data_IF_225133205328
#
_entry.id   IF_225133205328
#
_cell.length_a   1.000
_cell.length_b   1.000
_cell.length_c   1.000
_cell.angle_alpha   90.00
_cell.angle_beta   90.00
_cell.angle_gamma   90.00
#
_symmetry.space_group_name_H-M   'P 1'
#
loop_
_entity.id
_entity.type
_entity.pdbx_description
1 polymer ?
#
# COMPACT_ATOMS: atom_id res chain seq x y z
N UNK A 1 -8.41 -2.33 -19.13
CA UNK A 1 -8.36 -0.49 -19.85
C UNK A 1 -6.87 -0.21 -20.06
N UNK A 2 -6.57 -0.17 -21.26
CA UNK A 2 -5.28 0.24 -21.64
C UNK A 2 -5.74 2.23 -21.68
N UNK A 3 -5.29 2.80 -20.33
CA UNK A 3 -4.84 3.90 -20.48
C UNK A 3 -3.58 4.26 -21.59
N UNK A 4 -3.56 4.65 -22.84
CA UNK A 4 -2.66 5.82 -23.23
C UNK A 4 -2.74 6.81 -22.50
N UNK A 5 -1.51 7.14 -21.69
CA UNK A 5 -1.36 7.98 -21.22
C UNK A 5 -0.12 8.66 -22.09
N UNK A 6 0.09 9.86 -22.16
CA UNK A 6 1.19 11.41 -22.46
C UNK A 6 2.10 10.68 -21.50
N UNK A 7 3.64 11.16 -22.06
CA UNK A 7 4.76 10.93 -21.00
C UNK A 7 4.37 12.26 -20.55
N UNK A 8 3.75 13.02 -20.68
CA UNK A 8 3.52 14.42 -19.71
C UNK A 8 2.28 13.84 -18.62
N UNK A 9 1.61 13.37 -18.87
CA UNK A 9 0.51 12.67 -18.05
C UNK A 9 0.94 11.96 -16.64
N UNK A 10 1.73 10.94 -17.33
CA UNK A 10 2.64 10.17 -16.46
C UNK A 10 3.82 10.54 -15.41
N UNK A 11 4.39 11.77 -16.36
CA UNK A 11 5.19 13.28 -15.21
C UNK A 11 4.45 13.65 -14.09
N UNK A 12 3.49 14.20 -14.60
CA UNK A 12 2.49 15.13 -14.02
C UNK A 12 1.85 13.48 -12.15
N UNK A 13 1.51 12.90 -12.53
CA UNK A 13 0.92 11.76 -11.84
C UNK A 13 2.10 10.57 -10.97
N UNK A 14 3.74 11.12 -11.45
CA UNK A 14 4.89 10.65 -10.63
C UNK A 14 4.83 12.31 -9.69
N UNK A 15 4.93 13.46 -10.37
CA UNK A 15 4.82 14.67 -9.60
C UNK A 15 4.10 14.28 -8.38
N UNK A 16 2.81 14.14 -8.43
CA UNK A 16 2.03 14.08 -7.15
C UNK A 16 2.23 13.17 -6.42
N UNK A 17 3.20 11.82 -6.74
CA UNK A 17 3.11 10.96 -5.96
C UNK A 17 4.71 11.06 -5.10
N UNK A 18 5.40 12.20 -5.69
CA UNK A 18 6.83 12.03 -5.03
C UNK A 18 6.06 13.42 -3.92
N UNK A 19 5.21 14.00 -4.27
CA UNK A 19 4.77 15.45 -3.26
C UNK A 19 4.43 14.94 -1.80
N UNK A 20 3.19 13.95 -2.38
CA UNK A 20 2.38 12.85 -1.27
C UNK A 20 3.16 11.93 -0.23
N UNK A 21 4.46 11.93 -1.04
CA UNK A 21 5.05 10.59 -0.46
C UNK A 21 4.59 9.75 0.78
N UNK A 22 5.25 11.44 2.28
CA UNK A 22 5.22 10.77 3.28
C UNK A 22 4.01 10.41 3.66
N UNK A 23 2.68 10.82 3.15
CA UNK A 23 1.76 10.71 3.27
C UNK A 23 1.00 9.53 2.63
N UNK A 24 0.86 8.90 1.88
CA UNK A 24 0.90 7.69 0.78
C UNK A 24 1.47 6.55 1.52
N UNK A 25 2.78 6.39 2.05
CA UNK A 25 3.35 5.49 2.46
C UNK A 25 3.49 5.05 3.94
N UNK A 26 3.45 3.68 3.97
CA UNK A 26 3.67 3.50 5.38
C UNK A 26 5.01 2.53 5.63
N UNK A 27 6.24 2.64 6.27
CA UNK A 27 7.24 2.30 6.72
C UNK A 27 7.04 1.15 8.10
N UNK A 28 6.66 -0.01 7.69
CA UNK A 28 7.12 -1.02 8.63
C UNK A 28 7.90 -1.08 9.68
N UNK A 29 8.02 -0.82 10.93
CA UNK A 29 9.09 -0.94 11.70
C UNK A 29 9.44 -1.76 13.09
N UNK A 30 10.84 -2.32 13.15
CA UNK A 30 10.76 -3.77 14.17
C UNK A 30 9.91 -3.04 15.15
N UNK A 31 9.26 -3.96 15.79
CA UNK A 31 9.10 -3.99 17.28
C UNK A 31 7.94 -3.40 17.26
N UNK A 32 7.01 -2.92 15.92
CA UNK A 32 6.09 -2.27 16.34
C UNK A 32 4.66 -3.07 16.70
N UNK A 33 4.01 -2.71 17.00
CA UNK A 33 2.42 -3.10 17.54
C UNK A 33 1.85 -3.49 16.59
N UNK A 34 1.32 -4.80 16.57
CA UNK A 34 0.97 -5.42 15.45
C UNK A 34 -0.73 -5.04 15.11
N UNK A 35 -1.40 -4.46 16.40
CA UNK A 35 -2.95 -4.11 16.95
C UNK A 35 -2.42 -2.64 15.96
N UNK A 36 -1.80 -1.55 16.41
CA UNK A 36 -1.42 -0.59 15.97
C UNK A 36 -1.38 -0.77 14.22
N UNK A 37 -0.41 -0.88 14.04
CA UNK A 37 -0.10 -1.49 12.24
C UNK A 37 -1.16 -2.08 11.41
N UNK A 38 -2.18 -2.62 11.96
CA UNK A 38 -3.38 -3.18 11.47
C UNK A 38 -4.49 -1.63 11.23
N UNK A 39 -4.61 -1.10 12.60
CA UNK A 39 -5.27 0.21 12.54
C UNK A 39 -4.50 1.17 11.93
N UNK A 40 -3.41 1.49 11.41
CA UNK A 40 -2.83 2.53 10.54
C UNK A 40 -3.09 1.76 9.00
N UNK A 41 -3.38 0.29 8.60
CA UNK A 41 -3.17 -0.01 7.47
C UNK A 41 -4.69 0.32 7.40
N UNK A 42 -5.95 0.01 8.02
CA UNK A 42 -7.61 0.32 7.83
C UNK A 42 -7.54 1.82 7.62
N UNK A 43 -6.63 2.70 8.67
CA UNK A 43 -6.87 4.21 8.13
C UNK A 43 -6.36 4.65 6.82
N UNK A 44 -5.94 4.12 6.41
CA UNK A 44 -5.22 4.75 4.91
C UNK A 44 -6.35 3.92 4.18
N UNK A 45 -6.65 2.81 4.39
CA UNK A 45 -7.57 2.01 3.88
C UNK A 45 -9.23 3.36 3.63
N UNK A 46 -9.28 3.63 4.79
CA UNK A 46 -10.53 4.40 4.57
C UNK A 46 -10.34 6.20 4.24
N UNK A 47 -9.24 6.15 3.96
CA UNK A 47 -8.52 7.78 3.42
C UNK A 47 -8.80 7.98 2.35
N UNK A 48 -8.93 6.63 1.30
CA UNK A 48 -9.64 6.69 0.30
C UNK A 48 -8.40 7.13 -0.96
N UNK A 49 -6.94 7.29 -0.73
CA UNK A 49 -6.05 7.84 -1.23
C UNK A 49 -6.24 6.92 -2.91
N UNK A 50 -5.90 7.75 -4.12
CA UNK A 50 -5.98 7.09 -5.12
C UNK A 50 -4.92 6.11 -5.17
N UNK A 51 -3.82 5.72 -4.59
CA UNK A 51 -2.62 5.03 -4.05
C UNK A 51 -2.30 5.33 -3.09
N UNK A 52 -1.47 4.10 -2.61
CA UNK A 52 -0.49 4.06 -1.15
C UNK A 52 -0.26 2.76 -1.18
N UNK A 53 1.56 2.48 -0.47
CA UNK A 53 2.39 1.57 -0.34
C UNK A 53 2.38 1.29 1.08
N UNK A 54 3.05 0.02 1.58
CA UNK A 54 3.31 -0.59 2.73
C UNK A 54 4.59 -1.04 2.49
N UNK A 55 5.43 -0.60 2.87
CA UNK A 55 6.80 -1.44 2.90
C UNK A 55 7.33 -1.79 4.47
N UNK A 56 8.42 -3.12 4.43
CA UNK A 56 8.53 -3.59 5.56
C UNK A 56 9.63 -4.61 5.04
N UNK A 57 11.02 -4.47 6.09
CA UNK A 57 12.06 -5.05 6.11
C UNK A 57 12.04 -6.10 7.18
N UNK A 58 13.07 -7.28 6.67
CA UNK A 58 13.56 -8.22 7.50
C UNK A 58 12.35 -8.70 8.24
N UNK A 59 12.26 -9.49 9.59
CA UNK A 59 11.70 -9.30 10.92
C UNK A 59 10.03 -8.30 10.81
N UNK A 60 10.46 -7.41 10.35
CA UNK A 60 8.82 -6.86 10.41
C UNK A 60 8.08 -6.99 9.22
N UNK A 61 8.77 -7.73 8.17
CA UNK A 61 7.73 -8.02 7.19
C UNK A 61 6.95 -9.62 7.66
N UNK A 62 7.17 -10.26 8.64
CA UNK A 62 6.29 -11.00 8.94
C UNK A 62 4.89 -10.73 9.46
N UNK A 63 4.90 -9.55 10.46
CA UNK A 63 3.62 -9.11 10.71
C UNK A 63 2.91 -8.09 10.08
N UNK A 64 3.25 -7.53 8.97
CA UNK A 64 2.79 -6.91 8.14
C UNK A 64 2.14 -7.77 6.85
N UNK A 65 2.95 -8.64 6.68
CA UNK A 65 2.44 -10.19 5.73
C UNK A 65 1.04 -10.18 6.14
N UNK A 66 1.06 -10.87 7.53
CA UNK A 66 -0.13 -11.59 8.22
C UNK A 66 -1.20 -10.88 8.27
N UNK A 67 -1.11 -9.44 8.54
CA UNK A 67 -1.91 -7.97 8.68
C UNK A 67 -2.44 -7.99 7.36
N UNK A 68 -2.04 -7.92 6.23
CA UNK A 68 -2.64 -7.44 5.08
C UNK A 68 -3.42 -8.74 4.80
N UNK A 69 -2.21 -10.14 4.99
CA UNK A 69 -3.37 -11.38 4.64
C UNK A 69 -5.08 -11.35 5.43
N UNK A 70 -4.79 -11.51 6.58
CA UNK A 70 -5.71 -10.79 7.40
C UNK A 70 -6.62 -10.10 6.85
N UNK A 71 -6.43 -9.06 6.86
CA UNK A 71 -7.50 -7.62 6.01
C UNK A 71 -8.20 -8.08 4.63
N UNK A 72 -7.15 -8.43 3.86
CA UNK A 72 -7.90 -9.18 2.83
C UNK A 72 -8.93 -10.41 2.96
N UNK A 73 -8.33 -11.45 3.88
CA UNK A 73 -9.17 -12.86 4.44
C UNK A 73 -10.91 -11.82 4.78
N UNK A 74 -10.67 -11.28 5.57
CA UNK A 74 -12.20 -10.39 6.09
C UNK A 74 -13.16 -9.11 5.15
N UNK A 75 -12.08 -9.38 3.60
CA UNK A 75 -12.91 -8.53 2.70
C UNK A 75 -12.23 -6.96 2.65
N UNK A 76 -11.87 -6.56 3.77
CA UNK A 76 -12.04 -4.87 3.92
C UNK A 76 -11.04 -4.44 3.28
N UNK A 77 -10.11 -5.00 2.43
CA UNK A 77 -8.92 -4.43 1.14
C UNK A 77 -10.35 -4.01 0.28
N UNK A 78 -10.87 -5.03 -0.16
CA UNK A 78 -11.82 -4.77 -1.78
C UNK A 78 -13.49 -4.10 -1.18
N UNK A 79 -13.81 -4.32 0.15
CA UNK A 79 -14.77 -3.56 0.88
C UNK A 79 -14.37 -1.57 0.89
N UNK A 80 -13.01 -1.30 0.94
CA UNK A 80 -12.95 -0.10 0.99
C UNK A 80 -12.46 0.09 -0.44
N UNK A 81 -12.51 -0.68 -1.81
CA UNK A 81 -12.25 -0.50 -3.05
C UNK A 81 -11.40 -0.17 -3.73
N UNK A 82 -10.34 -1.01 -2.58
CA UNK A 82 -9.01 -1.26 -3.25
C UNK A 82 -8.52 -2.74 -4.02
N UNK A 83 -8.07 -2.23 -4.72
CA UNK A 83 -6.88 -3.78 -5.18
C UNK A 83 -5.55 -3.90 -4.48
N UNK A 84 -4.94 -4.19 -4.52
CA UNK A 84 -3.34 -4.48 -4.14
C UNK A 84 -2.51 -5.36 -4.75
N UNK A 85 -1.46 -5.40 -4.71
CA UNK A 85 -0.03 -6.15 -5.21
C UNK A 85 1.10 -5.99 -4.28
N UNK A 86 1.64 -7.59 -4.78
CA UNK A 86 3.11 -7.87 -3.57
C UNK A 86 4.26 -7.48 -4.68
N UNK A 87 5.32 -7.07 -4.12
CA UNK A 87 6.76 -7.48 -4.20
C UNK A 87 7.49 -7.72 -3.56
N UNK A 88 8.36 -8.94 -3.70
CA UNK A 88 8.98 -9.23 -2.76
C UNK A 88 10.67 -9.25 -3.29
N UNK A 89 11.58 -7.94 -2.71
CA UNK A 89 12.98 -8.09 -3.23
C UNK A 89 13.85 -8.75 -2.41
N UNK A 90 15.03 -9.26 -2.30
CA UNK A 90 16.33 -9.40 -1.58
C UNK A 90 17.28 -8.38 -1.62
N UNK A 91 17.50 -7.65 -0.34
CA UNK A 91 18.71 -6.59 -0.89
C UNK A 91 20.49 -7.07 -1.27
N UNK A 92 20.86 -6.06 -1.04
CA UNK A 92 22.07 -6.76 -1.09
C UNK A 92 23.01 -7.18 0.42
N UNK A 93 22.77 -7.59 1.39
CA UNK A 93 22.76 -7.64 2.65
C UNK A 93 21.77 -9.35 2.72
N UNK A 94 21.03 -9.98 1.28
CA UNK A 94 20.52 -10.76 1.58
C UNK A 94 18.86 -11.00 2.22
N UNK A 95 19.13 -9.77 2.79
CA UNK A 95 17.35 -9.54 3.37
C UNK A 95 16.36 -9.23 2.56
N UNK A 96 15.07 -9.91 2.70
CA UNK A 96 13.92 -9.47 2.16
C UNK A 96 13.33 -8.40 2.33
N UNK A 97 12.73 -7.77 1.26
CA UNK A 97 12.01 -6.67 1.02
C UNK A 97 10.55 -6.78 0.84
N UNK A 98 9.81 -6.72 1.41
CA UNK A 98 8.72 -6.94 1.12
C UNK A 98 7.58 -4.91 1.07
N UNK A 99 7.12 -5.20 -0.02
CA UNK A 99 6.17 -3.85 -0.41
C UNK A 99 4.79 -3.99 -1.07
N UNK A 100 3.62 -3.30 -0.50
CA UNK A 100 2.71 -3.67 -1.09
C UNK A 100 2.41 -2.23 -1.58
N UNK A 101 1.35 -2.48 -2.64
CA UNK A 101 0.77 -0.96 -3.78
C UNK A 101 -0.51 -1.68 -3.96
N UNK A 102 -1.44 -0.77 -2.94
CA UNK A 102 -2.57 -0.63 -2.62
C UNK A 102 -3.32 0.54 -3.82
N UNK A 103 -4.18 -0.01 -4.94
CA UNK A 103 -4.56 0.86 -6.21
C UNK A 103 -5.81 0.92 -5.85
N UNK A 104 -6.64 2.21 -5.63
CA UNK A 104 -8.09 2.43 -5.30
C UNK A 104 -8.61 1.89 -7.13
N UNK A 105 -9.35 1.00 -7.40
CA UNK A 105 -10.14 0.48 -8.29
C UNK A 105 -11.79 0.70 -8.35
N UNK A 106 -12.07 1.04 -7.48
CA UNK A 106 -13.92 1.42 -7.05
C UNK A 106 -13.97 2.70 -6.43
N UNK A 107 -13.55 3.84 -7.25
CA UNK A 107 -14.32 5.62 -7.24
C UNK A 107 -15.88 4.73 -6.99
N UNK A 108 -16.38 4.88 -5.94
CA UNK A 108 -17.68 4.76 -5.93
C UNK A 108 -18.27 6.28 -5.99
N UNK A 109 -19.32 6.30 -6.58
CA UNK A 109 -19.59 7.75 -7.31
C UNK A 109 -20.70 7.70 -5.98
N UNK A 110 -19.84 8.58 -5.38
CA UNK A 110 -21.07 9.35 -4.39
C UNK A 110 -22.14 10.16 -5.19
N UNK A 111 -23.35 9.40 -4.64
CA UNK A 111 -24.39 10.24 -5.26
C UNK A 111 -24.89 11.22 -4.33
#
# INVERSE_FOLDING_TARGET
>A
MNRNFSQIDIGLELDKIIEEWDHITIFVEKGEDETGLRILIIEYLRKRLDIFFVFAYGKASVPAYNIIAELNNENLIRENGYMFSTNVKTDGYGLQVYSWAFELFQKKVVI
#
